data_IF_369125027066
#
_entry.id   IF_369125027066
#
_cell.length_a   1.000
_cell.length_b   1.000
_cell.length_c   1.000
_cell.angle_alpha   90.00
_cell.angle_beta   90.00
_cell.angle_gamma   90.00
#
_symmetry.space_group_name_H-M   'P 1'
#
loop_
_entity.id
_entity.type
_entity.pdbx_description
1 polymer ?
#
# COMPACT_ATOMS: atom_id res chain seq x y z
N UNK A 1 47.48 -20.46 -50.19
CA UNK A 1 47.25 -19.96 -48.94
C UNK A 1 47.13 -18.91 -48.14
N UNK A 2 45.74 -18.17 -48.57
CA UNK A 2 45.89 -16.73 -48.33
C UNK A 2 44.71 -16.15 -48.83
N UNK A 3 43.79 -15.19 -47.90
CA UNK A 3 42.98 -14.14 -48.47
C UNK A 3 41.39 -14.89 -48.34
N UNK A 4 40.92 -15.22 -47.56
CA UNK A 4 39.33 -14.88 -46.75
C UNK A 4 39.56 -14.42 -45.74
N UNK A 5 38.98 -13.01 -46.13
CA UNK A 5 38.17 -12.16 -45.36
C UNK A 5 38.86 -11.06 -45.29
N UNK A 6 38.45 -9.71 -45.22
CA UNK A 6 38.13 -8.34 -45.16
C UNK A 6 37.61 -8.00 -46.83
N UNK A 7 36.40 -8.18 -47.15
CA UNK A 7 35.75 -6.92 -48.18
C UNK A 7 33.97 -6.81 -46.93
N UNK A 8 33.78 -5.84 -45.87
CA UNK A 8 32.37 -5.56 -46.39
C UNK A 8 32.72 -3.85 -46.25
N UNK A 9 32.29 -3.24 -46.79
CA UNK A 9 32.63 -1.92 -47.21
C UNK A 9 31.64 -1.22 -45.89
N UNK A 10 32.16 -0.06 -45.49
CA UNK A 10 31.81 0.76 -44.23
C UNK A 10 30.02 0.75 -44.66
N UNK A 11 29.56 1.08 -45.37
CA UNK A 11 28.07 0.87 -45.79
C UNK A 11 27.27 -0.32 -45.06
N UNK A 12 28.13 -1.53 -45.01
CA UNK A 12 27.00 -2.66 -44.41
C UNK A 12 27.25 -2.67 -42.81
N UNK A 13 28.65 -2.31 -42.99
CA UNK A 13 28.93 -2.26 -41.31
C UNK A 13 27.71 -1.17 -40.68
N UNK A 14 27.70 0.00 -41.22
CA UNK A 14 26.59 1.13 -40.80
C UNK A 14 25.04 0.88 -40.83
N UNK A 15 24.80 -0.41 -42.08
CA UNK A 15 23.50 -0.75 -42.33
C UNK A 15 23.19 -1.87 -40.93
N UNK A 16 24.21 -2.92 -40.76
CA UNK A 16 24.06 -3.99 -39.49
C UNK A 16 24.06 -3.67 -38.23
N UNK A 17 24.63 -2.19 -37.61
CA UNK A 17 24.63 -1.64 -36.69
C UNK A 17 22.94 -0.62 -36.66
N UNK A 18 23.06 -0.30 -37.77
CA UNK A 18 21.61 0.31 -37.53
C UNK A 18 20.29 -0.22 -37.51
N UNK A 19 20.28 -1.82 -37.95
CA UNK A 19 19.35 -2.78 -37.64
C UNK A 19 19.31 -2.93 -36.50
N UNK A 20 20.70 -3.64 -35.24
CA UNK A 20 20.96 -4.01 -34.58
C UNK A 20 20.32 -2.66 -33.01
N UNK A 21 20.73 -1.56 -33.49
CA UNK A 21 20.09 -0.34 -33.25
C UNK A 21 19.03 -0.83 -32.80
N UNK A 22 18.14 -0.91 -33.75
CA UNK A 22 16.86 -0.51 -34.10
C UNK A 22 15.92 -2.09 -33.62
N UNK A 23 16.62 -3.26 -33.51
CA UNK A 23 15.85 -4.29 -32.85
C UNK A 23 16.26 -4.49 -31.18
N UNK A 24 16.82 -3.39 -30.53
CA UNK A 24 16.97 -2.93 -29.39
C UNK A 24 16.04 -2.06 -28.97
N UNK A 25 15.24 -0.95 -30.30
CA UNK A 25 14.36 -0.55 -29.81
C UNK A 25 13.06 -0.58 -29.50
N UNK A 26 12.86 -1.84 -30.60
CA UNK A 26 11.70 -2.40 -30.45
C UNK A 26 11.34 -3.53 -29.20
N UNK A 27 12.08 -3.94 -28.40
CA UNK A 27 12.49 -4.30 -27.42
C UNK A 27 11.76 -3.11 -26.25
N UNK A 28 10.99 -2.56 -26.00
CA UNK A 28 10.80 -1.55 -24.90
C UNK A 28 10.37 -2.73 -24.02
N UNK A 29 11.60 -2.19 -23.29
CA UNK A 29 11.59 -3.00 -21.85
C UNK A 29 9.63 -2.57 -20.74
N UNK A 30 9.40 -4.09 -20.95
CA UNK A 30 7.80 -3.58 -19.84
C UNK A 30 8.20 -3.34 -18.85
N UNK A 31 7.43 -1.97 -18.34
CA UNK A 31 7.55 -1.23 -16.68
C UNK A 31 7.21 -2.42 -16.20
N UNK A 32 6.99 -1.87 -15.10
CA UNK A 32 6.39 -2.60 -13.81
C UNK A 32 5.01 -2.46 -13.70
N UNK A 33 4.42 -1.66 -14.25
CA UNK A 33 2.78 -1.66 -14.42
C UNK A 33 2.18 -2.55 -15.17
N UNK A 34 3.16 -2.69 -16.53
CA UNK A 34 2.70 -3.59 -17.55
C UNK A 34 2.83 -5.19 -17.18
N UNK A 35 3.87 -5.58 -16.06
CA UNK A 35 3.64 -6.86 -15.75
C UNK A 35 2.77 -7.15 -14.41
N UNK A 36 2.06 -6.36 -13.82
CA UNK A 36 1.36 -6.27 -13.02
C UNK A 36 0.07 -6.01 -12.82
N UNK A 37 -0.20 -5.66 -14.57
CA UNK A 37 -1.69 -5.12 -14.89
C UNK A 37 -2.67 -6.59 -15.06
N UNK A 38 -1.96 -7.55 -15.38
CA UNK A 38 -2.95 -8.81 -15.75
C UNK A 38 -2.98 -9.40 -14.23
N UNK A 39 -2.42 -9.68 -13.72
CA UNK A 39 -2.67 -9.75 -11.90
C UNK A 39 -3.83 -9.09 -11.43
N UNK A 40 -3.73 -7.55 -11.68
CA UNK A 40 -4.65 -6.55 -11.28
C UNK A 40 -5.80 -6.97 -11.97
N UNK A 41 -5.82 -6.97 -13.09
CA UNK A 41 -7.03 -7.62 -13.89
C UNK A 41 -8.12 -8.79 -13.55
N UNK A 42 -7.03 -9.64 -13.37
CA UNK A 42 -7.51 -11.08 -12.67
C UNK A 42 -8.45 -10.80 -11.47
N UNK A 43 -7.88 -10.14 -10.16
CA UNK A 43 -7.91 -10.26 -9.12
C UNK A 43 -9.31 -9.55 -8.83
N UNK A 44 -9.71 -8.35 -9.68
CA UNK A 44 -10.60 -7.74 -10.09
C UNK A 44 -11.97 -8.36 -10.55
N UNK A 45 -11.73 -9.27 -11.21
CA UNK A 45 -12.62 -10.38 -11.61
C UNK A 45 -13.13 -11.41 -10.78
N UNK A 46 -12.41 -11.57 -9.49
CA UNK A 46 -11.91 -12.73 -8.67
C UNK A 46 -11.59 -14.08 -9.12
N UNK A 47 -11.01 -13.10 -9.90
CA UNK A 47 -9.91 -14.96 -10.56
C UNK A 47 -8.41 -15.17 -9.90
N UNK A 48 -8.45 -15.03 -8.28
CA UNK A 48 -7.17 -14.96 -7.36
C UNK A 48 -6.15 -15.67 -7.73
N UNK A 49 -6.33 -17.22 -8.44
CA UNK A 49 -5.66 -18.03 -8.73
C UNK A 49 -4.56 -18.13 -10.03
N UNK A 50 -5.38 -17.63 -11.11
CA UNK A 50 -4.53 -16.54 -12.26
C UNK A 50 -3.57 -15.69 -11.75
N UNK A 51 -3.71 -14.81 -10.59
CA UNK A 51 -3.27 -13.59 -10.37
C UNK A 51 -2.25 -14.30 -9.47
N UNK A 52 -2.23 -14.77 -8.87
CA UNK A 52 -1.70 -15.56 -7.57
C UNK A 52 -0.31 -15.92 -9.25
N UNK A 53 -0.89 -16.88 -9.54
CA UNK A 53 0.12 -18.05 -10.67
C UNK A 53 1.29 -16.71 -11.53
N UNK A 54 0.22 -15.66 -12.37
CA UNK A 54 1.33 -14.46 -12.94
C UNK A 54 2.33 -13.85 -11.75
N UNK A 55 1.41 -13.88 -10.74
CA UNK A 55 2.58 -12.96 -10.12
C UNK A 55 3.77 -13.43 -9.12
N UNK A 56 3.56 -14.54 -9.13
CA UNK A 56 4.52 -15.53 -8.20
C UNK A 56 6.04 -15.56 -8.62
N UNK A 57 6.48 -15.61 -10.29
CA UNK A 57 7.58 -15.78 -10.68
C UNK A 57 8.37 -14.18 -10.42
N UNK A 58 7.60 -12.86 -10.28
CA UNK A 58 7.79 -12.10 -10.58
C UNK A 58 8.42 -11.90 -9.07
N UNK A 59 7.61 -12.14 -7.93
CA UNK A 59 7.85 -12.05 -6.47
C UNK A 59 9.02 -12.76 -6.08
N UNK A 60 9.19 -14.18 -6.69
CA UNK A 60 10.23 -15.02 -6.10
C UNK A 60 11.67 -14.16 -6.57
N UNK A 61 11.76 -13.74 -7.96
CA UNK A 61 12.52 -13.44 -8.41
C UNK A 61 13.75 -12.27 -7.98
N UNK A 62 14.68 -12.53 -7.24
CA UNK A 62 15.86 -10.85 -6.62
C UNK A 62 16.05 -10.35 -7.57
N UNK A 63 16.08 -9.13 -7.24
CA UNK A 63 16.61 -8.23 -8.06
C UNK A 63 15.44 -6.67 -7.99
N UNK A 64 15.52 -5.84 -8.38
CA UNK A 64 15.30 -4.34 -7.84
C UNK A 64 13.96 -4.59 -7.64
N UNK A 65 12.77 -4.78 -8.73
CA UNK A 65 11.63 -4.38 -8.45
C UNK A 65 10.82 -5.26 -7.15
N UNK A 66 11.87 -6.45 -6.74
CA UNK A 66 11.34 -7.61 -5.88
C UNK A 66 10.01 -7.37 -5.17
N UNK A 67 10.56 -6.12 -4.42
CA UNK A 67 9.70 -5.47 -3.03
C UNK A 67 8.11 -5.39 -3.51
N UNK A 68 8.33 -4.77 -4.76
CA UNK A 68 7.03 -4.17 -5.59
C UNK A 68 6.34 -5.61 -5.81
N UNK A 69 6.63 -6.55 -6.49
CA UNK A 69 5.77 -7.70 -7.16
C UNK A 69 5.36 -8.57 -5.51
N UNK A 70 6.28 -8.33 -4.42
CA UNK A 70 6.14 -8.93 -3.09
C UNK A 70 5.04 -8.13 -2.59
N UNK A 71 4.30 -6.98 -2.70
CA UNK A 71 3.60 -6.07 -1.99
C UNK A 71 2.06 -6.53 -2.93
N UNK A 72 2.12 -6.72 -3.98
CA UNK A 72 0.94 -7.21 -5.21
C UNK A 72 0.75 -8.51 -4.78
N UNK A 73 1.37 -9.37 -4.79
CA UNK A 73 1.58 -10.92 -4.41
C UNK A 73 1.07 -11.62 -3.48
N UNK A 74 1.59 -10.75 -2.32
CA UNK A 74 1.22 -10.75 -0.49
C UNK A 74 -0.29 -10.46 -0.87
N UNK A 75 -0.82 -9.36 -1.32
CA UNK A 75 -2.02 -8.84 -1.01
C UNK A 75 -2.99 -10.04 -1.90
N UNK A 76 -2.90 -10.46 -2.93
CA UNK A 76 -3.45 -11.51 -3.45
C UNK A 76 -3.72 -12.74 -3.12
N UNK A 77 -2.78 -13.66 -2.52
CA UNK A 77 -2.36 -14.19 -1.68
C UNK A 77 -3.68 -14.41 -0.46
N UNK A 78 -3.68 -13.04 0.33
CA UNK A 78 -4.64 -12.97 1.67
C UNK A 78 -6.27 -12.89 0.73
N UNK A 79 -5.83 -12.36 -0.32
CA UNK A 79 -7.63 -12.18 -1.14
C UNK A 79 -8.45 -13.69 -1.45
N UNK A 80 -6.92 -14.79 -1.60
CA UNK A 80 -7.63 -16.14 -1.75
C UNK A 80 -7.36 -16.87 -0.68
N UNK A 81 -7.25 -16.17 0.38
CA UNK A 81 -7.43 -17.12 1.33
C UNK A 81 -6.22 -17.59 1.70
N UNK A 82 -5.05 -17.12 1.23
CA UNK A 82 -4.05 -18.40 1.80
C UNK A 82 -2.95 -17.27 3.20
N UNK A 83 -3.71 -16.95 3.67
CA UNK A 83 -2.80 -16.53 4.53
C UNK A 83 -1.56 -16.62 4.94
N UNK A 84 -1.13 -17.62 4.98
CA UNK A 84 0.24 -18.42 5.48
C UNK A 84 0.96 -17.74 4.64
N UNK A 85 0.42 -18.22 3.11
CA UNK A 85 1.94 -17.60 2.30
C UNK A 85 1.61 -16.41 2.15
N UNK A 86 0.78 -15.44 2.33
CA UNK A 86 0.69 -14.38 2.06
C UNK A 86 1.59 -13.59 3.07
N UNK A 87 1.69 -14.23 4.46
CA UNK A 87 2.26 -13.68 5.81
C UNK A 87 3.87 -13.79 5.05
N UNK A 88 4.47 -15.08 4.99
CA UNK A 88 5.66 -15.59 3.75
C UNK A 88 6.49 -13.89 3.35
N UNK A 89 5.15 -14.03 2.37
CA UNK A 89 5.54 -12.57 1.37
C UNK A 89 5.91 -11.33 1.58
N UNK A 90 4.47 -10.99 2.65
CA UNK A 90 4.83 -9.91 3.30
C UNK A 90 6.39 -9.53 4.64
N UNK A 91 6.58 -11.01 4.89
CA UNK A 91 7.55 -11.26 5.99
C UNK A 91 8.76 -10.61 4.94
N UNK A 92 9.23 -11.17 3.93
CA UNK A 92 10.26 -11.03 3.21
C UNK A 92 9.81 -9.76 2.26
N UNK A 93 8.45 -9.02 2.13
CA UNK A 93 8.94 -7.43 2.26
C UNK A 93 9.06 -6.66 3.09
N UNK A 94 8.97 -7.28 4.13
CA UNK A 94 9.40 -6.38 5.66
C UNK A 94 10.96 -6.16 5.42
N UNK A 95 11.42 -7.13 5.83
CA UNK A 95 12.94 -7.29 5.02
C UNK A 95 14.00 -6.57 4.13
N UNK A 96 13.22 -6.67 2.92
CA UNK A 96 13.23 -5.72 1.73
C UNK A 96 12.47 -4.10 1.98
N UNK A 97 12.24 -4.04 2.61
CA UNK A 97 11.86 -2.95 3.17
C UNK A 97 12.42 -2.06 4.47
N UNK A 98 13.16 -2.83 5.08
CA UNK A 98 13.66 -2.32 5.94
C UNK A 98 15.06 -1.24 6.20
N UNK A 99 14.72 -0.01 7.27
CA UNK A 99 15.26 0.98 6.91
C UNK A 99 16.90 1.15 6.83
N UNK A 100 17.40 0.29 7.46
CA UNK A 100 18.95 0.69 7.56
C UNK A 100 19.76 1.27 7.17
N UNK A 101 19.63 1.20 6.45
CA UNK A 101 20.13 0.84 4.45
C UNK A 101 20.77 2.72 3.96
N UNK A 102 20.16 3.69 4.68
CA UNK A 102 19.56 4.62 4.25
C UNK A 102 20.45 5.71 4.21
N UNK A 103 21.58 5.77 4.74
CA UNK A 103 22.65 6.74 4.48
C UNK A 103 23.78 6.63 3.63
N UNK A 104 23.77 5.81 2.73
CA UNK A 104 25.30 5.77 1.58
C UNK A 104 25.19 6.81 0.81
N UNK A 105 25.41 7.81 1.05
CA UNK A 105 25.83 8.69 0.13
C UNK A 105 26.21 8.41 -0.87
N UNK A 106 27.45 7.47 -1.03
CA UNK A 106 27.57 6.71 -2.17
C UNK A 106 27.04 5.79 -3.04
N UNK A 107 25.85 5.65 -2.69
CA UNK A 107 24.31 4.95 -3.47
C UNK A 107 23.74 6.33 -4.69
N UNK A 108 23.67 7.60 -3.80
CA UNK A 108 23.20 8.84 -4.29
C UNK A 108 23.96 9.29 -5.50
N UNK A 109 25.38 9.19 -5.88
CA UNK A 109 26.09 9.37 -6.60
C UNK A 109 26.23 8.38 -7.87
N UNK A 110 26.09 7.06 -7.53
CA UNK A 110 26.01 6.11 -8.19
C UNK A 110 24.48 5.85 -8.80
N UNK A 111 23.81 6.66 -8.24
CA UNK A 111 22.35 6.65 -8.81
C UNK A 111 21.66 7.73 -9.96
N UNK A 112 22.79 8.94 -10.02
CA UNK A 112 22.65 9.69 -10.96
C UNK A 112 22.84 9.10 -12.55
N UNK A 113 23.74 8.04 -12.52
CA UNK A 113 24.08 7.45 -13.89
C UNK A 113 23.32 6.65 -14.34
N UNK A 114 22.55 5.94 -13.60
CA UNK A 114 21.82 4.83 -14.32
C UNK A 114 20.12 5.52 -13.89
N UNK A 115 18.97 4.61 -14.66
CA UNK A 115 17.58 4.74 -14.34
C UNK A 115 17.23 4.71 -12.77
N UNK A 116 16.52 5.23 -12.11
CA UNK A 116 16.05 4.80 -10.84
C UNK A 116 15.35 4.06 -10.92
N UNK A 117 14.47 3.23 -12.23
CA UNK A 117 13.74 1.72 -12.22
C UNK A 117 15.14 0.67 -12.47
N UNK A 118 16.17 0.79 -12.73
CA UNK A 118 16.97 0.25 -12.04
C UNK A 118 18.00 0.17 -10.82
N UNK A 119 17.65 1.29 -9.51
CA UNK A 119 17.86 0.91 -8.63
C UNK A 119 17.06 0.21 -7.88
N UNK A 120 17.03 -0.42 -6.54
CA UNK A 120 16.11 -1.37 -5.59
C UNK A 120 14.68 0.05 -5.06
N UNK A 121 14.03 -0.75 -5.82
CA UNK A 121 12.79 -0.03 -5.02
C UNK A 121 12.69 -0.27 -3.71
N UNK A 122 12.32 0.90 -2.73
CA UNK A 122 12.30 0.70 -1.54
C UNK A 122 10.66 0.96 -1.17
N UNK A 123 9.59 1.21 -1.38
CA UNK A 123 8.30 1.43 -1.03
C UNK A 123 8.51 2.92 -0.71
N UNK A 124 7.64 3.31 -0.44
CA UNK A 124 6.45 4.75 0.01
C UNK A 124 6.52 4.55 1.67
N UNK A 125 6.68 5.42 2.77
CA UNK A 125 6.51 5.16 3.78
C UNK A 125 5.19 4.75 4.40
N UNK A 126 4.04 5.36 3.71
CA UNK A 126 2.63 4.52 4.36
C UNK A 126 2.84 3.46 3.61
N UNK A 127 3.30 2.87 2.89
CA UNK A 127 3.10 1.24 2.21
C UNK A 127 3.69 0.03 3.67
N UNK A 128 5.07 0.88 3.30
CA UNK A 128 6.17 0.12 4.77
C UNK A 128 5.54 -0.11 5.47
N UNK A 129 4.56 1.02 6.22
CA UNK A 129 3.65 0.79 7.79
C UNK A 129 2.36 -0.25 6.97
N UNK A 130 1.88 -0.42 6.35
CA UNK A 130 0.66 -1.10 5.92
C UNK A 130 0.92 -2.69 5.96
N UNK A 131 2.79 -3.30 5.55
CA UNK A 131 3.27 -4.25 5.29
C UNK A 131 2.83 -5.10 6.85
N UNK A 132 3.16 -4.64 7.95
CA UNK A 132 2.58 -5.19 9.17
C UNK A 132 0.92 -4.59 9.39
N UNK A 133 0.21 -3.83 8.78
CA UNK A 133 -0.78 -3.93 9.10
C UNK A 133 -1.42 -5.13 8.23
N UNK A 134 -1.56 -5.30 7.28
CA UNK A 134 -1.44 -6.69 6.12
C UNK A 134 -1.15 -8.05 7.12
N UNK A 135 0.50 -8.17 7.77
CA UNK A 135 0.14 -8.99 8.56
C UNK A 135 -0.43 -8.96 9.83
N UNK A 136 -0.69 -8.60 10.33
CA UNK A 136 -1.42 -8.46 11.83
C UNK A 136 -3.10 -8.65 11.37
N UNK A 137 -3.77 -8.35 10.26
CA UNK A 137 -4.73 -8.53 9.59
C UNK A 137 -4.63 -10.20 9.14
N UNK A 138 -3.96 -10.86 8.61
CA UNK A 138 -3.76 -12.04 8.39
C UNK A 138 -4.34 -12.98 9.70
N UNK A 139 -2.74 -12.90 10.65
CA UNK A 139 -3.21 -12.98 11.95
C UNK A 139 -4.96 -12.90 12.33
N UNK A 140 -4.96 -11.85 12.30
CA UNK A 140 -6.68 -11.48 13.16
C UNK A 140 -7.60 -12.41 12.27
N UNK A 141 -7.45 -12.96 10.77
CA UNK A 141 -8.05 -13.53 10.30
C UNK A 141 -8.14 -14.75 10.44
N UNK A 142 -7.18 -15.84 10.81
CA UNK A 142 -6.36 -16.88 11.61
C UNK A 142 -6.84 -17.02 13.04
N UNK A 143 -7.71 -16.29 13.80
CA UNK A 143 -7.95 -16.05 15.12
C UNK A 143 -6.55 -16.23 15.54
N UNK A 144 -5.37 -15.49 15.22
CA UNK A 144 -4.08 -15.76 15.88
C UNK A 144 -3.63 -14.12 16.79
N UNK A 145 -4.19 -14.26 17.69
CA UNK A 145 -4.16 -12.52 18.46
C UNK A 145 -2.78 -12.34 18.71
N UNK A 146 -1.81 -13.34 19.41
CA UNK A 146 -0.31 -13.20 19.49
C UNK A 146 0.35 -13.32 18.85
N UNK A 147 0.74 -13.59 17.69
CA UNK A 147 1.07 -12.64 16.32
C UNK A 147 0.85 -11.61 15.66
N UNK A 148 -0.40 -11.12 15.71
CA UNK A 148 -1.04 -9.95 15.77
C UNK A 148 -0.94 -9.03 16.67
N UNK A 149 -0.42 -9.49 17.86
CA UNK A 149 -0.04 -8.26 18.63
C UNK A 149 1.61 -7.95 18.40
N UNK A 150 2.21 -9.29 18.26
CA UNK A 150 3.83 -9.11 17.43
C UNK A 150 3.45 -7.82 16.40
N UNK A 151 3.19 -8.26 15.46
CA UNK A 151 3.32 -7.60 14.12
C UNK A 151 2.46 -5.28 14.81
N UNK A 152 2.01 -5.73 15.30
CA UNK A 152 1.24 -4.36 15.85
C UNK A 152 2.31 -3.55 16.90
N UNK A 153 3.10 -4.41 17.68
CA UNK A 153 4.49 -3.62 18.30
C UNK A 153 5.75 -3.33 17.30
N UNK A 154 5.83 -4.17 16.23
CA UNK A 154 6.92 -3.18 14.77
C UNK A 154 6.25 -2.51 14.05
N UNK A 155 5.18 -2.82 13.61
CA UNK A 155 4.33 -1.48 13.18
C UNK A 155 4.66 -0.22 14.15
N UNK A 156 4.05 -0.23 15.47
CA UNK A 156 4.27 1.24 16.50
C UNK A 156 5.81 1.54 16.40
N UNK A 157 6.82 0.53 16.70
CA UNK A 157 8.24 1.14 16.33
C UNK A 157 8.11 1.35 15.36
N UNK A 158 8.02 1.30 14.37
CA UNK A 158 8.00 1.32 12.52
C UNK A 158 7.82 2.83 12.44
N UNK A 159 6.37 3.37 13.50
CA UNK A 159 5.88 4.67 12.91
C UNK A 159 6.65 5.36 13.88
N UNK A 160 6.60 5.27 14.95
CA UNK A 160 7.67 6.33 16.03
C UNK A 160 9.29 6.33 15.45
N UNK A 161 9.59 5.54 14.70
CA UNK A 161 11.00 5.59 14.38
C UNK A 161 10.89 6.69 13.09
N UNK A 162 9.50 6.73 12.26
CA UNK A 162 9.70 7.53 11.50
C UNK A 162 9.08 8.78 11.67
N UNK A 163 8.42 9.20 12.19
CA UNK A 163 7.75 10.08 13.34
C UNK A 163 9.21 10.78 13.63
N UNK A 164 10.08 9.97 14.54
CA UNK A 164 11.43 10.93 14.95
C UNK A 164 12.03 11.50 13.77
N UNK A 165 12.52 10.22 12.69
CA UNK A 165 13.44 10.50 11.82
C UNK A 165 13.36 11.63 10.84
N UNK A 166 11.90 11.79 10.46
CA UNK A 166 11.25 12.34 9.44
C UNK A 166 10.63 13.64 9.72
N UNK A 167 10.29 13.51 10.70
CA UNK A 167 9.78 14.70 11.70
C UNK A 167 8.22 14.63 10.84
N UNK A 168 7.35 16.30 10.75
CA UNK A 168 6.83 16.66 10.31
C UNK A 168 6.17 16.10 8.82
N UNK A 169 7.08 15.76 8.55
CA UNK A 169 7.43 14.74 7.09
C UNK A 169 6.75 14.24 7.02
N UNK A 170 6.38 13.22 8.24
CA UNK A 170 5.78 11.44 7.75
C UNK A 170 4.43 11.77 8.14
N UNK A 171 3.62 11.54 7.68
CA UNK A 171 2.12 11.34 7.72
C UNK A 171 2.19 10.12 7.95
N UNK A 172 1.06 9.79 9.72
CA UNK A 172 0.95 8.47 9.89
C UNK A 172 0.19 8.01 9.15
N UNK A 173 -0.22 6.43 9.28
CA UNK A 173 -1.31 5.80 8.41
C UNK A 173 -2.46 5.57 9.52
N UNK A 174 -3.60 6.35 9.44
CA UNK A 174 -4.45 5.95 10.22
C UNK A 174 -5.31 5.04 10.07
N UNK A 175 -5.40 3.99 9.27
CA UNK A 175 -5.90 2.92 8.82
C UNK A 175 -4.93 1.91 10.16
N UNK A 176 -3.86 2.16 10.00
CA UNK A 176 -2.61 0.88 10.61
C UNK A 176 -3.14 1.88 12.01
N UNK A 177 -2.85 2.76 12.31
CA UNK A 177 -3.35 3.04 13.82
C UNK A 177 -4.75 2.85 14.81
N UNK A 178 -5.51 2.71 13.81
CA UNK A 178 -7.12 2.75 14.28
C UNK A 178 -6.63 0.98 14.16
N UNK A 179 -6.44 0.01 13.29
CA UNK A 179 -6.45 -1.20 13.82
C UNK A 179 -5.23 -1.32 14.66
N UNK A 180 -4.43 -1.07 15.21
CA UNK A 180 -3.27 -1.35 16.54
C UNK A 180 -4.03 -1.22 17.54
N UNK A 181 -5.08 0.20 17.36
CA UNK A 181 -6.13 0.33 18.79
C UNK A 181 -6.85 -1.05 18.89
N UNK A 182 -7.73 -1.17 17.90
CA UNK A 182 -8.52 -2.14 18.13
C UNK A 182 -7.89 -3.73 18.16
N UNK A 183 -6.51 -3.97 17.87
CA UNK A 183 -5.90 -5.58 18.77
C UNK A 183 -5.65 -5.24 19.99
N UNK A 184 -4.81 -3.72 20.59
CA UNK A 184 -4.65 -3.66 21.71
C UNK A 184 -6.34 -3.70 22.78
N UNK A 185 -7.55 -3.78 22.21
CA UNK A 185 -8.79 -3.68 22.72
C UNK A 185 -8.93 -5.07 23.25
N UNK A 186 -8.55 -5.82 21.80
CA UNK A 186 -8.84 -7.52 21.97
C UNK A 186 -8.02 -7.75 23.16
N UNK A 187 -7.06 -7.49 23.35
CA UNK A 187 -5.88 -7.78 24.64
C UNK A 187 -6.22 -6.86 25.96
N UNK A 188 -7.32 -6.37 25.72
CA UNK A 188 -7.76 -5.58 27.16
C UNK A 188 -6.73 -4.38 27.19
N UNK A 189 -6.21 -4.09 26.64
CA UNK A 189 -5.00 -2.95 26.83
C UNK A 189 -5.54 -1.52 26.89
N UNK A 190 -6.10 -1.31 27.60
CA UNK A 190 -7.03 -0.21 27.06
C UNK A 190 -6.56 1.23 26.93
N UNK A 191 -5.24 1.24 27.82
CA UNK A 191 -4.67 2.80 27.72
C UNK A 191 -3.76 2.81 26.21
N UNK A 192 -3.41 1.46 25.71
CA UNK A 192 -2.48 1.31 24.51
C UNK A 192 -3.17 1.92 23.39
N UNK A 193 -4.48 1.04 23.60
CA UNK A 193 -5.48 1.38 22.73
C UNK A 193 -5.85 2.65 22.26
N UNK A 194 -6.23 3.47 24.02
CA UNK A 194 -6.38 4.58 23.72
C UNK A 194 -5.85 5.48 22.83
N UNK A 195 -4.26 5.20 23.16
CA UNK A 195 -2.96 6.63 22.71
C UNK A 195 -3.21 5.94 21.24
N UNK A 196 -3.71 4.75 20.49
CA UNK A 196 -3.32 4.91 19.38
C UNK A 196 -4.96 5.10 18.63
N UNK A 197 -5.97 5.50 19.53
CA UNK A 197 -7.29 5.57 18.87
C UNK A 197 -6.84 7.65 19.18
N UNK A 198 -6.49 8.27 20.21
CA UNK A 198 -5.95 9.38 20.03
C UNK A 198 -4.89 9.63 18.70
N UNK A 199 -4.11 9.35 18.04
CA UNK A 199 -2.84 9.04 17.42
C UNK A 199 -3.76 8.46 16.13
N UNK A 200 -4.76 8.46 15.34
CA UNK A 200 -5.53 7.85 14.74
C UNK A 200 -6.66 9.07 14.39
N UNK A 201 -6.95 9.68 15.67
CA UNK A 201 -7.61 11.25 15.75
C UNK A 201 -7.46 11.91 15.35
N UNK A 202 -5.95 12.47 15.38
CA UNK A 202 -5.19 13.51 14.95
C UNK A 202 -4.77 13.34 13.46
N UNK A 203 -5.29 12.12 13.22
CA UNK A 203 -5.32 12.19 11.42
C UNK A 203 -6.01 12.63 11.14
N UNK A 204 -7.52 12.60 11.48
CA UNK A 204 -8.93 12.74 10.93
C UNK A 204 -10.07 12.98 12.27
N UNK A 205 -10.09 13.76 12.47
CA UNK A 205 -11.18 13.85 13.61
C UNK A 205 -12.60 13.98 12.81
N UNK A 206 -12.81 13.81 11.40
CA UNK A 206 -13.72 13.43 11.03
C UNK A 206 -14.44 12.23 10.98
N UNK A 207 -13.92 11.26 11.14
CA UNK A 207 -14.40 9.51 11.49
C UNK A 207 -15.14 9.40 12.79
N UNK A 208 -16.31 9.51 12.71
CA UNK A 208 -17.55 9.53 13.91
C UNK A 208 -17.47 8.18 14.89
N UNK A 209 -17.00 7.42 14.35
CA UNK A 209 -17.05 6.08 15.11
C UNK A 209 -15.40 6.46 16.15
N UNK A 210 -14.52 6.78 15.57
CA UNK A 210 -13.20 7.06 16.83
C UNK A 210 -13.76 7.86 17.86
N UNK A 211 -14.54 8.77 17.87
CA UNK A 211 -15.38 9.71 18.81
C UNK A 211 -15.94 8.72 20.18
N UNK A 212 -16.58 7.87 19.68
CA UNK A 212 -17.13 7.22 20.43
C UNK A 212 -16.19 6.26 21.05
N UNK A 213 -14.80 5.57 20.09
CA UNK A 213 -13.79 4.91 20.52
C UNK A 213 -13.20 5.08 21.69
N UNK A 214 -12.58 6.91 21.56
CA UNK A 214 -12.02 7.14 22.66
C UNK A 214 -12.83 7.57 23.76
N UNK A 215 -14.05 7.66 23.90
CA UNK A 215 -14.82 7.79 25.06
C UNK A 215 -15.13 6.50 25.90
N UNK A 216 -15.44 5.83 24.81
CA UNK A 216 -15.51 4.27 25.55
C UNK A 216 -13.91 3.39 26.27
N UNK A 217 -12.65 4.12 25.73
CA UNK A 217 -11.50 3.57 26.01
C UNK A 217 -10.95 3.99 27.36
N UNK A 218 -11.26 5.30 27.43
CA UNK A 218 -11.18 5.78 28.19
C UNK A 218 -12.02 5.81 29.45
N UNK A 219 -13.18 5.18 29.53
CA UNK A 219 -13.97 4.56 30.34
C UNK A 219 -13.64 3.32 31.20
N UNK A 220 -13.11 2.78 29.40
CA UNK A 220 -12.44 1.05 30.15
C UNK A 220 -10.94 0.91 31.06
N UNK A 221 -10.34 1.96 30.77
CA UNK A 221 -8.90 2.31 31.19
C UNK A 221 -9.20 2.64 32.83
N UNK A 222 -10.59 3.71 33.10
CA UNK A 222 -10.55 4.28 34.10
C UNK A 222 -10.00 5.24 34.06
N UNK A 223 -9.43 6.00 32.90
CA UNK A 223 -8.47 7.45 32.70
C UNK A 223 -9.85 8.55 32.72
N UNK A 224 -9.81 9.16 33.95
CA UNK A 224 -11.15 10.40 34.01
C UNK A 224 -10.80 11.02 33.70
N UNK A 225 -10.03 11.88 33.64
CA UNK A 225 -9.25 13.06 32.86
C UNK A 225 -9.65 13.18 31.00
N UNK A 226 -8.89 11.72 30.34
CA UNK A 226 -9.65 11.29 29.22
C UNK A 226 -11.25 11.74 28.72
N UNK A 227 -12.00 10.94 29.76
CA UNK A 227 -13.38 10.90 29.99
C UNK A 227 -13.76 12.15 29.88
N UNK A 228 -13.79 12.86 30.74
CA UNK A 228 -14.14 14.29 31.31
C UNK A 228 -13.91 15.14 29.83
N UNK A 229 -12.71 15.27 29.61
CA UNK A 229 -12.31 15.38 28.39
C UNK A 229 -13.07 15.35 26.59
N UNK A 230 -13.25 14.31 26.90
CA UNK A 230 -13.78 13.87 25.63
C UNK A 230 -15.61 13.78 25.27
N UNK A 231 -15.88 13.86 26.50
CA UNK A 231 -17.68 14.23 26.90
C UNK A 231 -17.83 15.22 26.98
N UNK A 232 -17.05 16.28 27.11
CA UNK A 232 -16.82 17.63 27.22
C UNK A 232 -16.82 17.95 25.66
N UNK A 233 -15.94 17.17 24.77
CA UNK A 233 -15.76 17.59 23.59
C UNK A 233 -17.22 17.37 22.22
N UNK A 234 -17.56 15.93 23.24
CA UNK A 234 -18.87 15.45 22.60
C UNK A 234 -20.01 15.11 23.34
N UNK A 235 -20.50 16.19 23.73
CA UNK A 235 -21.44 15.51 24.45
C UNK A 235 -22.65 14.68 24.25
N UNK A 236 -22.65 14.77 22.74
CA UNK A 236 -23.67 14.14 22.52
C UNK A 236 -23.76 11.87 22.18
N UNK A 237 -22.27 12.01 22.78
CA UNK A 237 -22.05 10.22 22.83
C UNK A 237 -22.32 9.92 24.20
N UNK A 238 -23.31 9.07 25.14
CA UNK A 238 -23.37 8.67 25.82
C UNK A 238 -22.52 7.92 26.16
N UNK A 239 -22.19 7.19 27.45
CA UNK A 239 -21.58 5.87 27.64
C UNK A 239 -22.44 4.90 27.30
N UNK A 240 -22.33 3.68 26.81
CA UNK A 240 -23.03 2.63 26.49
C UNK A 240 -23.24 1.89 27.82
N UNK A 241 -23.86 1.10 28.59
CA UNK A 241 -23.34 0.44 29.91
C UNK A 241 -23.11 -1.15 29.30
N UNK A 242 -23.14 -1.33 27.78
CA UNK A 242 -23.07 -2.77 27.30
C UNK A 242 -21.49 -2.60 26.75
N UNK A 243 -20.60 -1.71 26.68
CA UNK A 243 -18.86 -1.68 26.50
C UNK A 243 -18.64 -2.87 27.79
N UNK A 244 -19.03 -2.84 28.73
CA UNK A 244 -18.77 -3.59 30.08
C UNK A 244 -19.24 -4.96 30.19
N UNK A 245 -20.25 -5.26 29.62
CA UNK A 245 -21.45 -5.89 29.55
C UNK A 245 -20.57 -7.76 28.54
N UNK A 246 -19.93 -8.46 29.93
CA UNK A 246 -19.50 -9.67 28.92
C UNK A 246 -19.96 -10.62 28.55
N UNK A 247 -20.95 -10.50 28.16
CA UNK A 247 -22.56 -11.28 27.11
C UNK A 247 -22.23 -10.79 25.60
N UNK A 248 -21.84 -9.70 25.47
CA UNK A 248 -21.51 -9.24 24.53
C UNK A 248 -19.60 -9.62 23.58
N UNK A 249 -19.77 -9.65 22.10
CA UNK A 249 -18.31 -9.56 21.40
C UNK A 249 -19.03 -8.13 20.34
N UNK A 250 -18.37 -8.21 19.39
CA UNK A 250 -17.79 -7.25 18.36
C UNK A 250 -17.45 -7.94 17.34
N UNK A 251 -18.32 -7.66 16.18
CA UNK A 251 -17.91 -7.25 14.61
C UNK A 251 -17.49 -6.68 14.24
N UNK A 252 -16.09 -6.67 13.63
CA UNK A 252 -15.12 -5.84 13.23
C UNK A 252 -15.60 -5.92 11.41
N UNK A 253 -16.10 -5.38 10.79
CA UNK A 253 -15.38 -5.46 9.15
C UNK A 253 -14.51 -4.23 8.76
N UNK A 254 -13.35 -4.80 8.32
CA UNK A 254 -12.44 -4.14 7.52
C UNK A 254 -12.60 -4.18 5.49
N UNK A 255 -13.59 -3.31 5.28
CA UNK A 255 -13.97 -2.86 3.73
C UNK A 255 -12.76 -2.03 3.42
N UNK A 256 -12.46 -2.99 2.82
CA UNK A 256 -10.87 -2.22 1.14
C UNK A 256 -12.13 -2.21 -0.03
N UNK A 257 -12.48 -0.63 0.26
CA UNK A 257 -12.75 -0.35 -1.23
C UNK A 257 -11.77 0.02 -2.36
N UNK A 258 -12.52 -0.44 -3.35
CA UNK A 258 -11.60 0.09 -4.90
C UNK A 258 -10.22 0.06 -5.06
N UNK A 259 -9.57 0.23 -5.97
CA UNK A 259 -8.02 0.38 -6.23
C UNK A 259 -7.45 1.76 -5.52
N UNK A 260 -6.23 1.47 -5.29
CA UNK A 260 -5.45 3.01 -5.23
C UNK A 260 -4.93 3.78 -6.21
N UNK A 261 -4.58 5.18 -6.60
CA UNK A 261 -4.18 5.15 -8.04
C UNK A 261 -3.37 4.83 -8.36
N UNK A 262 -3.26 5.04 -9.90
CA UNK A 262 -2.28 4.43 -10.94
C UNK A 262 -0.72 5.18 -10.94
N UNK A 263 0.53 4.84 -10.83
CA UNK A 263 1.57 5.83 -11.05
C UNK A 263 1.55 5.45 -12.76
N UNK A 264 1.44 6.70 -13.36
CA UNK A 264 1.95 6.59 -14.87
C UNK A 264 3.04 7.53 -15.28
N UNK A 265 3.40 7.39 -16.55
CA UNK A 265 4.71 8.65 -17.02
C UNK A 265 3.55 10.00 -16.91
N UNK A 266 4.29 11.30 -16.89
CA UNK A 266 3.34 12.28 -16.75
C UNK A 266 3.49 12.77 -18.03
N UNK A 267 1.97 13.39 -18.76
CA UNK A 267 2.05 13.71 -20.17
C UNK A 267 2.74 15.01 -20.55
N UNK A 268 3.28 15.51 -19.55
CA UNK A 268 3.60 17.04 -20.18
C UNK A 268 5.40 16.69 -20.02
N UNK A 269 5.67 15.61 -19.07
CA UNK A 269 6.65 15.69 -18.80
C UNK A 269 7.38 13.64 -18.44
N UNK A 270 7.16 12.88 -19.79
CA UNK A 270 7.27 11.23 -19.59
C UNK A 270 8.40 10.95 -18.44
N UNK A 271 9.48 11.57 -18.14
CA UNK A 271 10.30 11.42 -17.54
C UNK A 271 10.33 11.48 -16.06
N UNK A 272 9.24 11.86 -15.44
CA UNK A 272 8.39 12.38 -14.37
C UNK A 272 7.14 11.25 -14.14
N UNK A 273 7.00 10.78 -13.16
CA UNK A 273 6.19 10.15 -12.81
C UNK A 273 4.42 10.85 -12.28
N UNK A 274 3.30 10.81 -12.27
CA UNK A 274 2.10 11.16 -12.02
C UNK A 274 1.20 9.70 -11.93
N UNK A 275 0.43 10.00 -10.15
CA UNK A 275 -0.73 9.57 -9.78
C UNK A 275 -2.55 9.72 -10.49
N UNK A 276 -2.84 8.77 -11.03
CA UNK A 276 -4.29 8.94 -11.92
C UNK A 276 -4.97 8.48 -10.93
N UNK A 277 -6.21 8.71 -10.49
CA UNK A 277 -7.27 7.77 -9.57
C UNK A 277 -8.05 6.69 -10.83
N UNK A 278 -8.17 5.66 -9.79
CA UNK A 278 -8.87 5.06 -10.57
C UNK A 278 -10.68 4.44 -10.05
N UNK A 279 -11.70 5.02 -10.65
CA UNK A 279 -12.69 5.62 -10.28
C UNK A 279 -13.13 4.34 -10.13
N UNK A 280 -14.15 4.21 -8.91
CA UNK A 280 -15.13 3.10 -8.54
C UNK A 280 -16.41 3.56 -8.05
N UNK A 281 -17.55 2.45 -8.18
CA UNK A 281 -19.24 3.16 -7.83
C UNK A 281 -19.15 3.07 -6.33
N UNK A 282 -18.59 1.96 -6.02
CA UNK A 282 -18.56 1.47 -4.54
C UNK A 282 -18.11 2.13 -3.72
N UNK A 283 -18.28 3.22 -2.94
CA UNK A 283 -17.71 4.04 -1.94
C UNK A 283 -18.01 3.90 -0.48
N UNK A 284 -18.84 2.98 0.10
CA UNK A 284 -19.13 1.75 1.41
C UNK A 284 -19.81 0.79 1.18
N UNK A 285 -19.68 0.23 2.44
CA UNK A 285 -20.77 -0.92 2.66
C UNK A 285 -21.51 -1.00 3.57
N UNK A 286 -22.63 -1.17 3.28
CA UNK A 286 -23.55 -1.71 4.79
C UNK A 286 -23.31 -3.13 5.20
N UNK A 287 -23.03 -3.24 6.73
CA UNK A 287 -22.85 -4.97 7.08
C UNK A 287 -24.47 -4.98 7.97
N UNK A 288 -25.13 -5.89 7.61
CA UNK A 288 -26.04 -6.19 7.84
C UNK A 288 -26.26 -7.84 8.83
N UNK A 289 -26.62 -7.40 9.82
CA UNK A 289 -26.77 -8.28 10.80
C UNK A 289 -28.37 -9.00 11.62
N UNK A 290 -28.18 -10.24 11.04
CA UNK A 290 -29.90 -10.80 11.39
C UNK A 290 -31.16 -9.93 10.79
N UNK A 291 -30.60 -9.66 9.83
CA UNK A 291 -32.02 -8.89 9.09
C UNK A 291 -32.88 -7.42 9.26
N UNK A 292 -32.01 -7.16 10.42
CA UNK A 292 -32.49 -5.97 11.25
C UNK A 292 -31.51 -4.64 11.64
N UNK A 293 -30.13 -5.44 12.12
CA UNK A 293 -29.35 -4.49 12.44
C UNK A 293 -28.28 -4.10 11.35
N UNK A 294 -27.92 -2.69 11.48
CA UNK A 294 -27.18 -2.29 10.37
C UNK A 294 -26.27 -1.19 10.47
N UNK A 295 -25.23 -1.48 9.95
CA UNK A 295 -23.90 -0.20 9.94
C UNK A 295 -23.31 0.09 9.46
N UNK A 296 -23.02 1.27 8.65
CA UNK A 296 -22.44 2.10 7.31
C UNK A 296 -21.16 2.13 7.41
N UNK A 297 -19.96 1.27 6.59
CA UNK A 297 -18.43 1.73 7.13
C UNK A 297 -18.36 2.94 7.08
N UNK A 298 -17.27 3.55 7.64
CA UNK A 298 -16.70 5.04 8.10
C UNK A 298 -15.45 4.70 7.30
N UNK A 299 -15.05 5.71 6.11
CA UNK A 299 -13.53 6.11 5.53
C UNK A 299 -12.89 6.20 6.84
N UNK A 300 -11.62 5.41 7.05
CA UNK A 300 -10.66 5.28 8.14
C UNK A 300 -9.42 5.82 7.50
N UNK A 301 -8.83 5.35 5.99
CA UNK A 301 -7.91 5.85 5.14
C UNK A 301 -7.90 6.53 4.22
N UNK A 302 -7.89 7.28 3.33
CA UNK A 302 -8.21 7.47 2.03
C UNK A 302 -6.94 7.32 1.01
N UNK A 303 -6.36 5.97 0.95
CA UNK A 303 -4.91 5.63 0.24
C UNK A 303 -4.82 6.31 -1.09
N UNK A 304 -5.82 7.05 -1.82
CA UNK A 304 -5.57 8.15 -2.96
C UNK A 304 -5.18 9.14 -2.85
N UNK A 305 -5.76 9.63 -1.45
CA UNK A 305 -5.16 11.41 -1.44
C UNK A 305 -4.26 11.18 -0.60
N UNK A 306 -3.62 9.90 0.15
CA UNK A 306 -2.46 9.71 0.61
C UNK A 306 -0.84 9.94 -0.19
N UNK A 307 -1.29 8.48 -1.43
CA UNK A 307 -0.25 8.28 -1.82
C UNK A 307 -0.04 9.83 -3.10
N UNK A 308 -0.74 10.67 -3.66
CA UNK A 308 -0.83 11.65 -4.13
C UNK A 308 -0.18 12.84 -3.58
N UNK A 309 -0.64 12.81 -2.27
CA UNK A 309 -0.04 13.88 -1.31
C UNK A 309 1.60 13.56 -1.10
N UNK A 310 1.38 11.87 -1.32
CA UNK A 310 3.38 11.67 -0.96
C UNK A 310 3.85 12.13 -2.12
N UNK A 311 3.40 11.65 -3.42
CA UNK A 311 4.16 12.20 -4.03
C UNK A 311 4.64 13.37 -4.37
N UNK A 312 3.12 14.26 -4.37
CA UNK A 312 3.65 15.53 -4.39
C UNK A 312 4.54 16.71 -3.93
N UNK A 313 4.26 15.92 -2.08
CA UNK A 313 5.76 16.64 -1.18
C UNK A 313 7.14 16.03 -1.89
N UNK A 314 6.99 15.48 -2.34
CA UNK A 314 8.58 15.05 -2.79
C UNK A 314 8.81 15.45 -4.45
N UNK A 315 7.80 16.12 -5.12
CA UNK A 315 7.86 16.11 -6.45
C UNK A 315 8.75 16.88 -6.78
N UNK A 316 9.33 17.92 -6.16
CA UNK A 316 10.34 19.26 -6.31
C UNK A 316 11.69 18.58 -6.19
N UNK A 317 12.20 17.53 -5.30
CA UNK A 317 13.97 16.74 -5.18
C UNK A 317 13.36 15.41 -6.52
N UNK A 318 12.53 14.60 -6.77
CA UNK A 318 12.07 14.28 -8.15
C UNK A 318 12.67 14.91 -9.23
N UNK A 319 12.35 16.01 -9.61
CA UNK A 319 12.46 17.28 -10.47
C UNK A 319 14.35 17.69 -11.01
N UNK A 320 14.49 17.69 -9.00
CA UNK A 320 16.08 18.61 -9.12
C UNK A 320 16.86 17.27 -9.18
N UNK A 321 16.48 15.94 -8.96
CA UNK A 321 17.38 14.76 -8.81
C UNK A 321 17.10 14.39 -10.43
N UNK A 322 16.62 14.61 -11.42
CA UNK A 322 16.17 14.41 -12.39
C UNK A 322 17.04 15.48 -13.15
N UNK A 323 17.06 16.47 -12.88
CA UNK A 323 17.88 17.59 -13.89
C UNK A 323 19.42 17.07 -13.20
N UNK A 324 20.18 17.06 -12.12
CA UNK A 324 21.40 16.37 -11.99
C UNK A 324 21.72 15.33 -12.42
N UNK A 325 20.96 14.20 -12.69
CA UNK A 325 20.92 12.82 -13.15
C UNK A 325 21.30 13.30 -14.82
N UNK A 326 20.81 13.97 -15.63
CA UNK A 326 20.85 15.01 -16.98
C UNK A 326 22.22 15.63 -17.00
N UNK A 327 22.72 16.35 -15.82
CA UNK A 327 23.75 17.05 -16.22
C UNK A 327 24.86 16.32 -15.93
N UNK A 328 24.78 15.49 -14.91
CA UNK A 328 25.56 14.14 -14.76
C UNK A 328 25.94 13.58 -16.19
N UNK A 329 25.26 13.16 -17.10
CA UNK A 329 25.38 12.06 -18.15
C UNK A 329 25.52 13.00 -18.87
N UNK A 330 25.82 14.47 -19.18
CA UNK A 330 26.31 15.55 -20.35
C UNK A 330 27.87 15.70 -19.78
N UNK A 331 28.10 15.41 -18.51
CA UNK A 331 29.53 15.91 -18.37
C UNK A 331 30.25 14.84 -18.28
N UNK A 332 29.87 13.25 -18.28
CA UNK A 332 30.02 11.77 -18.75
C UNK A 332 30.29 11.80 -20.08
N UNK A 333 29.12 12.26 -21.09
CA UNK A 333 29.34 12.08 -22.75
C UNK A 333 30.22 13.61 -22.64
N UNK A 334 30.20 14.49 -22.81
CA UNK A 334 31.51 15.53 -22.44
C UNK A 334 33.05 14.84 -22.29
N UNK A 335 33.80 14.07 -21.58
CA UNK A 335 34.83 13.41 -21.44
C UNK A 335 34.83 12.28 -22.39
N UNK A 336 34.20 11.72 -22.73
CA UNK A 336 34.19 10.60 -23.98
C UNK A 336 34.63 11.25 -24.70
N UNK A 337 33.67 12.63 -25.37
CA UNK A 337 34.36 13.29 -26.38
C UNK A 337 35.52 13.82 -26.85
N UNK A 338 36.33 14.24 -25.93
CA UNK A 338 38.08 14.35 -25.57
C UNK A 338 38.49 13.59 -26.58
N UNK A 339 38.17 12.11 -26.39
CA UNK A 339 39.10 11.46 -26.90
C UNK A 339 38.07 11.02 -27.79
N UNK A 340 37.07 10.87 -28.79
CA UNK A 340 35.69 10.53 -29.64
C UNK A 340 34.64 11.25 -29.79
N UNK A 341 34.45 12.37 -30.44
CA UNK A 341 33.03 13.27 -30.59
C UNK A 341 32.21 12.03 -31.18
N UNK A 342 32.24 11.56 -31.66
CA UNK A 342 30.62 10.79 -32.42
C UNK A 342 30.66 9.80 -31.35
N UNK A 343 31.16 9.39 -30.59
CA UNK A 343 31.41 7.93 -29.42
C UNK A 343 30.66 8.58 -28.50
N UNK A 344 31.12 10.34 -28.22
CA UNK A 344 30.32 10.50 -26.82
C UNK A 344 29.22 11.30 -27.09
N UNK A 345 28.83 11.54 -28.07
CA UNK A 345 27.09 12.05 -28.78
C UNK A 345 26.42 11.05 -28.69
N UNK A 346 26.66 9.67 -29.32
CA UNK A 346 26.24 8.02 -29.36
C UNK A 346 26.03 8.12 -27.74
N UNK A 347 26.55 7.82 -26.84
CA UNK A 347 26.70 7.39 -25.76
C UNK A 347 26.02 8.20 -24.69
N UNK A 348 25.67 10.07 -25.21
CA UNK A 348 24.54 10.72 -24.16
C UNK A 348 23.39 10.58 -25.10
N UNK A 349 22.96 10.20 -26.19
CA UNK A 349 21.55 9.42 -26.83
C UNK A 349 21.20 8.57 -26.02
N UNK A 350 22.22 7.48 -25.83
CA UNK A 350 22.01 5.96 -25.74
C UNK A 350 21.60 6.36 -24.05
N UNK A 351 22.04 7.03 -23.13
CA UNK A 351 21.95 7.17 -21.46
C UNK A 351 20.57 8.12 -21.50
N UNK A 352 20.22 9.14 -22.53
CA UNK A 352 18.79 9.71 -22.41
C UNK A 352 17.85 9.00 -22.80
N UNK A 353 17.82 8.09 -23.51
CA UNK A 353 16.82 6.87 -23.98
C UNK A 353 16.65 5.79 -22.79
N UNK A 354 17.45 6.04 -22.13
CA UNK A 354 17.62 5.20 -20.94
C UNK A 354 17.01 5.94 -19.72
N UNK A 355 16.04 6.99 -19.78
CA UNK A 355 15.37 7.71 -18.69
C UNK A 355 14.00 7.14 -18.97
N UNK A 356 13.42 6.89 -17.61
CA UNK A 356 12.48 6.62 -17.56
C UNK A 356 11.58 7.01 -15.76
N UNK A 357 10.53 7.71 -16.00
CA UNK A 357 9.67 7.51 -14.14
C UNK A 357 9.73 6.40 -13.74
N UNK A 358 9.79 6.25 -12.50
CA UNK A 358 10.22 5.15 -11.51
C UNK A 358 8.64 5.05 -11.01
N UNK A 359 7.63 3.80 -12.28
CA UNK A 359 6.44 3.29 -11.77
C UNK A 359 5.96 2.53 -10.62
N UNK A 360 6.91 1.97 -9.95
CA UNK A 360 6.49 1.42 -8.99
C UNK A 360 6.21 1.47 -7.86
N UNK A 361 5.07 0.44 -7.56
CA UNK A 361 4.30 1.13 -6.58
C UNK A 361 3.47 -0.25 -6.11
N UNK A 362 3.22 -0.12 -5.20
CA UNK A 362 1.68 -1.28 -4.48
C UNK A 362 0.83 -1.31 -5.29
N UNK A 363 0.29 -1.39 -6.20
CA UNK A 363 -0.80 -1.60 -7.18
C UNK A 363 -2.29 -2.31 -7.38
N UNK A 364 -2.35 -3.39 -6.25
CA UNK A 364 -2.98 -4.15 -5.31
C UNK A 364 -3.82 -3.18 -4.22
N UNK A 365 -3.18 -2.40 -3.57
CA UNK A 365 -3.83 -1.50 -2.61
C UNK A 365 -4.92 -1.47 -2.42
N UNK A 366 -6.04 -1.24 -1.58
CA UNK A 366 -7.47 -0.17 -1.95
C UNK A 366 -7.67 1.36 -2.64
N UNK A 367 -8.46 2.23 -2.81
CA UNK A 367 -8.50 3.33 -2.80
C UNK A 367 -9.01 3.41 -1.07
N UNK A 368 -9.84 3.17 -0.45
CA UNK A 368 -9.35 3.60 0.72
C UNK A 368 -10.20 2.58 1.58
N UNK A 369 -9.54 2.18 3.08
CA UNK A 369 -9.95 1.19 3.95
C UNK A 369 -10.83 2.28 4.87
N UNK A 370 -11.82 0.93 5.02
CA UNK A 370 -12.88 1.56 6.18
C UNK A 370 -13.22 0.52 7.02
N UNK A 371 -14.03 1.11 7.99
CA UNK A 371 -14.42 0.53 9.03
C UNK A 371 -15.93 0.08 9.50
N UNK A 372 -16.57 -0.98 9.80
CA UNK A 372 -17.78 -0.80 10.17
C UNK A 372 -17.65 -1.91 11.61
N UNK A 373 -18.20 -1.41 12.78
CA UNK A 373 -18.08 -2.06 13.96
C UNK A 373 -19.36 -2.32 14.77
N UNK A 374 -19.55 -3.72 15.22
CA UNK A 374 -21.37 -3.51 15.81
C UNK A 374 -20.89 -4.42 16.99
N UNK A 375 -21.32 -3.97 18.10
CA UNK A 375 -21.21 -4.88 18.87
C UNK A 375 -22.75 -5.96 19.09
N UNK A 376 -22.16 -7.38 19.64
CA UNK A 376 -23.31 -8.31 18.96
C UNK A 376 -23.58 -9.35 20.51
N UNK A 377 -24.36 -9.99 20.66
CA UNK A 377 -24.64 -10.97 21.82
C UNK A 377 -23.87 -11.49 21.64
N UNK A 378 -23.15 -12.32 22.24
CA UNK A 378 -22.52 -14.03 22.37
C UNK A 378 -23.58 -14.94 21.71
N UNK A 379 -23.43 -15.86 20.74
CA UNK A 379 -23.89 -16.46 19.42
C UNK A 379 -23.57 -16.52 18.41
N UNK A 380 -24.25 -17.41 17.17
CA UNK A 380 -24.44 -17.27 15.82
C UNK A 380 -25.30 -16.33 15.19
N UNK A 381 -24.73 -15.49 14.57
CA UNK A 381 -25.48 -14.56 13.56
C UNK A 381 -25.59 -14.32 11.79
N UNK A 382 -26.95 -14.08 11.19
CA UNK A 382 -26.52 -14.39 10.31
C UNK A 382 -25.76 -13.20 9.45
N UNK A 383 -25.39 -12.79 8.79
CA UNK A 383 -23.84 -11.61 8.32
C UNK A 383 -24.59 -11.64 6.97
N UNK A 384 -24.60 -10.64 6.41
CA UNK A 384 -24.82 -9.69 4.63
C UNK A 384 -24.29 -8.52 4.57
N UNK A 385 -22.97 -8.59 3.57
CA UNK A 385 -22.50 -6.98 3.34
C UNK A 385 -22.71 -6.65 1.87
N UNK A 386 -23.50 -5.73 1.68
CA UNK A 386 -24.06 -4.87 0.01
C UNK A 386 -22.92 -3.56 0.35
N UNK A 387 -22.12 -3.33 -1.54
CA UNK A 387 -21.71 -2.21 -1.24
C UNK A 387 -22.70 -0.80 -1.95
N UNK A 388 -22.75 -0.24 -1.30
CA UNK A 388 -23.05 1.26 -1.46
C UNK A 388 -22.12 1.71 -2.31
N UNK A 389 -22.96 2.63 -3.51
CA UNK A 389 -22.82 4.26 -4.37
C UNK A 389 -22.98 5.32 -3.11
N UNK A 390 -22.44 6.29 -4.13
CA UNK A 390 -22.24 7.89 -3.58
C UNK A 390 -24.26 7.95 -3.46
N UNK A 391 -25.47 7.62 -3.50
CA UNK A 391 -26.59 8.46 -3.54
C UNK A 391 -26.78 6.88 -2.25
N UNK A 392 -26.26 6.04 -2.34
CA UNK A 392 -26.84 4.62 -0.77
C UNK A 392 -27.34 3.52 -1.53
N UNK A 393 -27.55 3.80 -2.96
CA UNK A 393 -27.73 2.71 -3.72
C UNK A 393 -26.98 1.35 -3.71
N UNK A 394 -26.81 0.08 -3.90
CA UNK A 394 -26.39 -1.17 -3.53
C UNK A 394 -26.14 -1.01 -5.32
N UNK A 395 -24.84 -1.66 -4.97
CA UNK A 395 -23.97 -1.54 -6.41
C UNK A 395 -24.23 -2.51 -7.41
N UNK A 396 -24.36 -3.82 -6.87
CA UNK A 396 -24.63 -5.25 -7.01
C UNK A 396 -23.49 -5.79 -6.42
N UNK A 397 -22.00 -5.05 -5.68
CA UNK A 397 -21.03 -6.33 -5.37
C UNK A 397 -22.00 -6.46 -4.05
N UNK A 398 -22.20 -8.05 -3.82
CA UNK A 398 -22.70 -8.17 -1.87
C UNK A 398 -21.80 -9.34 -1.60
N UNK A 399 -21.57 -9.63 -0.63
CA UNK A 399 -21.41 -10.81 0.29
C UNK A 399 -22.15 -11.43 0.77
N UNK A 400 -22.83 -12.37 0.12
CA UNK A 400 -23.89 -13.17 0.18
C UNK A 400 -23.59 -14.12 1.35
N UNK A 401 -24.81 -14.27 2.32
CA UNK A 401 -25.48 -14.43 3.47
C UNK A 401 -24.56 -15.89 4.12
N UNK A 402 -23.76 -15.37 5.38
CA UNK A 402 -22.86 -16.46 6.29
C UNK A 402 -23.31 -16.29 7.63
N UNK A 403 -23.28 -17.32 8.23
CA UNK A 403 -23.68 -17.44 9.39
C UNK A 403 -21.84 -17.45 10.33
N UNK A 404 -21.65 -16.42 11.16
CA UNK A 404 -20.58 -15.88 12.02
C UNK A 404 -20.71 -16.21 13.74
N UNK A 405 -19.49 -16.74 14.28
CA UNK A 405 -19.77 -16.77 15.98
C UNK A 405 -19.39 -15.80 16.34
N UNK A 406 -19.71 -15.04 17.47
CA UNK A 406 -19.29 -14.09 18.00
C UNK A 406 -19.37 -14.22 19.53
N UNK A 407 -18.21 -14.15 19.97
CA UNK A 407 -17.46 -14.79 21.11
C UNK A 407 -17.65 -13.97 22.85
N UNK A 408 -18.06 -13.76 23.43
CA UNK A 408 -18.44 -13.02 24.07
C UNK A 408 -17.12 -12.43 24.98
N UNK A 409 -16.78 -10.98 24.82
CA UNK A 409 -15.87 -10.45 24.86
C UNK A 409 -14.98 -10.17 24.18
N UNK A 410 -14.95 -10.91 23.25
CA UNK A 410 -14.07 -10.84 21.94
C UNK A 410 -14.40 -10.51 21.16
N UNK A 411 -13.35 -9.66 19.96
CA UNK A 411 -13.95 -8.80 18.20
C UNK A 411 -13.67 -10.01 17.77
N UNK A 412 -14.50 -10.31 16.38
CA UNK A 412 -14.37 -11.18 15.32
C UNK A 412 -13.90 -9.82 14.29
N UNK A 413 -12.72 -10.46 13.65
CA UNK A 413 -12.81 -9.55 12.06
C UNK A 413 -12.79 -10.82 11.56
N UNK A 414 -13.54 -9.67 10.16
CA UNK A 414 -13.91 -10.20 8.76
C UNK A 414 -12.67 -8.86 7.55
N UNK A 415 -12.76 -9.62 6.73
CA UNK A 415 -12.82 -8.29 5.36
C UNK A 415 -13.34 -9.05 4.46
N UNK A 416 -13.46 -7.81 3.74
CA UNK A 416 -14.55 -7.94 2.52
C UNK A 416 -14.09 -6.81 1.08
N UNK A 417 -13.40 -7.29 0.40
CA UNK A 417 -13.01 -6.19 -0.98
C UNK A 417 -13.28 -6.45 -2.16
N UNK A 418 -13.91 -4.96 -2.74
CA UNK A 418 -14.78 -4.99 -3.60
C UNK A 418 -14.05 -3.94 -4.98
N UNK A 419 -14.50 -3.59 -6.14
CA UNK A 419 -13.54 -3.38 -7.00
C UNK A 419 -14.24 -2.72 -8.62
N UNK A 420 -15.74 -2.73 -7.83
CA UNK A 420 -17.07 -2.08 -9.30
C UNK A 420 -17.13 -0.89 -8.31
#
# INVERSE_FOLDING_TARGET
MNSLFWNIGPRRFAGALFIFLSIFVLAGCATYQTKVRGAVHDMRRGNMEPAVASLKPLAEKEGNDQLAYLFDYATVLQLAGRYDESTKAFLKADKLAEFKDYHSVTRIAGSLIVNEEMIQYKGENYEKVLINAYLALNYLLQNNLEDALVETRRLNEKMNFMTKDLGEGFRQNPFARYLSAMIWEEDKKWDDAYIDYVKAYEQDASVSSLKSDLIRTAWLSGNQDALERWQKEYPEIKIDPNWKNKKYGELVLVYQQGLAPQKLPNPDAQILPKLFTRPTLGVSANLIVDGTASVKTEKIMDVDYIAKRTLNDVYAQIIAKRAAAIATKVVIAEQIRKENKLLGDVALLTMLMTERADLRQWSTLPESFQIARIPLKSGRHRIRIEALDRVGEITGEKWESVNIVIKPGRKTFITWRTFI
#
